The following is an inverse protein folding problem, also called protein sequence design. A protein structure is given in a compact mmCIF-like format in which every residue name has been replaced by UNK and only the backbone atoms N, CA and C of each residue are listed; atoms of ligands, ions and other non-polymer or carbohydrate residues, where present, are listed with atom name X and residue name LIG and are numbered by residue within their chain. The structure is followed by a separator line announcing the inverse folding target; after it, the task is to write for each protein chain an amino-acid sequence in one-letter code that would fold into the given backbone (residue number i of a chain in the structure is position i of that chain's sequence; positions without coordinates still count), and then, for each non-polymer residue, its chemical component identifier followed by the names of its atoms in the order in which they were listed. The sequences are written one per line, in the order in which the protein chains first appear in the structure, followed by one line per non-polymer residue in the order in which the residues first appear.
data_IF_865424751683
#
_entry.id   IF_865424751683
#
_cell.length_a   1.000
_cell.length_b   1.000
_cell.length_c   1.000
_cell.angle_alpha   90.00
_cell.angle_beta   90.00
_cell.angle_gamma   90.00
#
_symmetry.space_group_name_H-M   'P 1'
#
loop_
_entity.id
_entity.type
_entity.pdbx_description
1 polymer ?
#
# COMPACT_ATOMS: atom_id res chain seq x y z
N UNK A 1 -35.96 -6.33 -6.41
CA UNK A 1 -34.76 -5.24 -6.13
C UNK A 1 -34.06 -6.53 -4.91
N UNK A 2 -33.16 -6.43 -5.74
CA UNK A 2 -31.54 -7.32 -5.63
C UNK A 2 -31.00 -6.66 -4.89
N UNK A 3 -30.57 -6.54 -3.27
CA UNK A 3 -29.27 -5.33 -2.91
C UNK A 3 -27.84 -6.20 -2.76
N UNK A 4 -27.85 -5.43 -3.90
CA UNK A 4 -26.33 -6.15 -4.06
C UNK A 4 -24.82 -5.33 -2.56
N UNK A 5 -24.78 -6.41 -2.06
CA UNK A 5 -24.01 -6.42 -0.86
C UNK A 5 -22.69 -5.72 -1.60
N UNK A 6 -22.47 -4.66 -0.93
CA UNK A 6 -21.20 -3.71 -1.66
C UNK A 6 -20.49 -4.60 -0.30
N UNK A 7 -19.12 -4.83 -0.91
CA UNK A 7 -17.88 -5.27 -0.31
C UNK A 7 -17.15 -4.34 0.26
N UNK A 8 -17.84 -4.18 1.44
CA UNK A 8 -17.01 -2.88 2.38
C UNK A 8 -15.54 -3.47 2.59
N UNK A 9 -14.91 -2.49 2.37
CA UNK A 9 -13.15 -2.80 3.31
C UNK A 9 -13.56 -3.23 4.53
N UNK A 10 -12.57 -4.41 5.09
CA UNK A 10 -12.55 -4.82 6.31
C UNK A 10 -11.58 -5.18 6.88
N UNK A 11 -10.92 -4.30 7.80
CA UNK A 11 -9.33 -4.19 7.81
C UNK A 11 -8.93 -5.53 8.64
N UNK A 12 -7.93 -6.15 8.47
CA UNK A 12 -7.29 -7.43 8.61
C UNK A 12 -6.51 -6.64 10.82
N UNK A 13 -6.32 -5.49 10.38
CA UNK A 13 -5.99 -5.00 11.80
C UNK A 13 -6.65 -3.89 11.97
N UNK A 14 -7.20 -3.26 13.34
CA UNK A 14 -7.50 -2.43 13.82
C UNK A 14 -6.89 -1.08 13.42
N UNK A 15 -5.64 -1.22 12.89
CA UNK A 15 -4.99 0.40 12.75
C UNK A 15 -3.80 0.46 11.65
N UNK A 16 -4.72 0.44 10.46
CA UNK A 16 -3.76 0.18 9.26
C UNK A 16 -2.55 1.19 9.46
N UNK A 17 -0.93 0.56 9.02
CA UNK A 17 -0.07 1.28 8.95
C UNK A 17 -0.12 2.42 8.32
N UNK A 18 -0.79 2.86 6.72
CA UNK A 18 -0.44 3.64 6.35
C UNK A 18 -1.68 3.75 5.24
N UNK A 19 -1.80 5.07 4.58
CA UNK A 19 -3.34 5.03 3.55
C UNK A 19 -2.78 6.14 2.45
N UNK A 20 -2.89 5.84 1.49
CA UNK A 20 -3.14 6.89 0.90
C UNK A 20 -4.02 7.09 -0.66
N UNK A 21 -4.39 8.10 -1.17
CA UNK A 21 -5.42 8.44 -2.29
C UNK A 21 -4.91 9.28 -3.48
N UNK A 22 -4.89 8.43 -4.53
CA UNK A 22 -4.33 9.15 -5.77
C UNK A 22 -5.29 10.75 -5.82
N UNK A 23 -6.41 9.83 -6.07
CA UNK A 23 -7.98 10.51 -6.99
C UNK A 23 -9.22 10.09 -6.18
N UNK A 24 -10.04 10.25 -6.24
CA UNK A 24 -11.70 10.21 -5.46
C UNK A 24 -11.53 8.53 -5.84
N UNK A 25 -11.00 7.12 -7.15
CA UNK A 25 -11.38 6.40 -7.77
C UNK A 25 -10.03 4.94 -6.42
N UNK A 26 -8.54 6.03 -6.47
CA UNK A 26 -7.49 5.05 -6.52
C UNK A 26 -7.13 5.45 -4.71
N UNK A 27 -7.30 4.25 -4.46
CA UNK A 27 -6.93 4.13 -2.55
C UNK A 27 -6.02 3.34 -2.32
N UNK A 28 -4.84 2.91 -1.76
CA UNK A 28 -4.31 2.08 -0.99
C UNK A 28 -3.90 2.40 0.21
N UNK A 29 -4.28 1.13 1.41
CA UNK A 29 -4.26 0.89 2.26
C UNK A 29 -3.44 -0.29 2.74
N UNK A 30 -2.12 0.36 3.41
CA UNK A 30 -1.34 -0.98 4.45
C UNK A 30 -1.81 -1.51 5.47
N UNK A 31 -2.28 -2.93 5.06
CA UNK A 31 -2.99 -3.47 6.03
C UNK A 31 -2.34 -5.08 6.02
N UNK A 32 -1.28 -4.80 7.19
CA UNK A 32 -0.15 -6.09 6.92
C UNK A 32 -1.27 -7.43 7.30
N UNK A 33 -0.93 -8.57 6.65
CA UNK A 33 0.49 -8.41 5.88
C UNK A 33 0.46 -8.07 4.28
N UNK A 34 -0.71 -7.43 4.01
CA UNK A 34 -1.06 -7.06 2.75
C UNK A 34 -1.51 -5.87 2.16
N UNK A 35 -1.76 -5.12 0.93
CA UNK A 35 -2.11 -4.22 0.40
C UNK A 35 -3.78 -3.90 -0.21
N UNK A 36 -4.31 -3.48 0.89
CA UNK A 36 -5.88 -3.20 -0.02
C UNK A 36 -6.07 -2.36 -0.66
N UNK A 37 -6.44 -2.47 -2.20
CA UNK A 37 -6.48 -1.39 -3.28
C UNK A 37 -7.65 -1.68 -3.78
N UNK A 38 -7.98 -0.13 -4.14
CA UNK A 38 -9.43 0.28 -5.19
C UNK A 38 -8.93 1.11 -5.89
N UNK A 39 -9.92 0.43 -7.14
CA UNK A 39 -9.62 2.04 -8.14
C UNK A 39 -11.35 2.50 -8.41
N UNK A 40 -12.01 1.94 -7.81
CA UNK A 40 -13.67 2.25 -7.91
C UNK A 40 -13.73 3.45 -6.41
N UNK A 41 -13.26 4.15 -5.58
CA UNK A 41 -13.51 4.78 -4.62
C UNK A 41 -14.03 3.95 -3.35
N UNK A 42 -13.83 2.55 -3.27
CA UNK A 42 -13.70 2.00 -2.27
C UNK A 42 -14.92 0.78 -2.12
N UNK A 43 -16.22 0.96 -3.80
CA UNK A 43 -16.83 0.00 -4.02
C UNK A 43 -16.56 -1.30 -4.08
N UNK A 44 -15.51 -1.65 -4.74
CA UNK A 44 -14.83 -3.10 -4.27
C UNK A 44 -13.53 -3.06 -4.17
N UNK A 45 -12.58 -3.65 -3.65
CA UNK A 45 -11.20 -3.59 -2.75
C UNK A 45 -10.62 -5.37 -2.98
N UNK A 46 -9.94 -4.66 -3.80
CA UNK A 46 -8.35 -6.13 -4.20
C UNK A 46 -7.66 -5.85 -2.59
N UNK A 47 -7.19 -6.93 -2.30
CA UNK A 47 -5.49 -7.75 -1.32
C UNK A 47 -4.87 -8.08 -2.45
N UNK A 48 -3.59 -7.47 -2.30
CA UNK A 48 -2.48 -7.63 -2.93
C UNK A 48 -1.31 -8.22 -1.53
N UNK A 49 -0.97 -9.07 -1.47
CA UNK A 49 -0.22 -10.20 -0.74
C UNK A 49 1.17 -9.38 -0.92
N UNK A 50 1.77 -8.64 0.05
CA UNK A 50 3.06 -8.29 -0.25
C UNK A 50 3.92 -9.13 -0.40
N UNK A 51 5.47 -8.69 -1.26
CA UNK A 51 6.07 -9.89 -1.63
C UNK A 51 7.62 -8.99 -0.91
N UNK A 52 8.10 -9.77 0.37
CA UNK A 52 9.01 -9.56 0.76
C UNK A 52 8.82 -8.92 2.14
N UNK A 53 10.22 -7.94 3.16
CA UNK A 53 9.38 -7.88 4.28
C UNK A 53 9.05 -6.52 4.45
N UNK A 54 8.09 -5.87 4.83
CA UNK A 54 6.66 -5.19 4.97
C UNK A 54 6.89 -4.36 6.35
N UNK A 55 7.93 -5.30 7.35
CA UNK A 55 7.45 -5.32 8.98
C UNK A 55 7.72 -4.06 9.10
N UNK A 56 8.73 -3.21 8.46
CA UNK A 56 9.16 -1.88 9.45
C UNK A 56 8.79 -0.15 8.27
N UNK A 57 8.16 -0.95 7.55
CA UNK A 57 7.48 0.73 6.38
C UNK A 57 6.71 1.44 7.57
N UNK A 58 6.46 2.58 7.31
CA UNK A 58 5.55 3.52 8.05
C UNK A 58 4.65 4.29 7.18
N UNK A 59 5.18 4.67 6.32
CA UNK A 59 4.71 5.31 5.13
C UNK A 59 4.56 4.79 3.78
N UNK A 60 2.98 4.86 2.99
CA UNK A 60 3.05 4.39 1.53
C UNK A 60 2.51 5.73 0.83
N UNK A 61 3.10 5.87 -0.21
CA UNK A 61 2.45 7.12 -1.33
C UNK A 61 2.53 6.07 -2.58
N UNK A 62 1.46 7.10 -3.51
CA UNK A 62 1.60 6.90 -4.97
C UNK A 62 0.99 8.34 -5.35
N UNK A 63 1.99 8.46 -6.97
CA UNK A 63 1.50 9.06 -7.90
C UNK A 63 1.15 9.05 -8.93
N UNK A 64 0.72 7.82 -9.23
CA UNK A 64 -0.18 7.08 -10.50
C UNK A 64 -0.74 5.63 -10.07
N UNK A 65 -1.80 4.90 -10.84
CA UNK A 65 -2.25 3.91 -10.00
C UNK A 65 -1.37 2.93 -10.41
N UNK A 66 0.34 3.38 -10.89
CA UNK A 66 1.12 2.24 -11.13
C UNK A 66 2.46 2.44 -10.20
N UNK A 67 2.52 3.94 -9.93
CA UNK A 67 3.87 4.12 -9.65
C UNK A 67 3.54 4.81 -8.31
N UNK A 68 4.68 3.93 -7.14
CA UNK A 68 4.58 4.20 -5.83
C UNK A 68 5.70 4.06 -4.87
N UNK A 69 5.90 4.64 -3.75
CA UNK A 69 7.02 4.52 -2.65
C UNK A 69 6.57 3.94 -1.68
N UNK A 70 7.15 3.28 -0.58
CA UNK A 70 7.12 2.80 0.60
C UNK A 70 8.32 3.04 1.33
N UNK A 71 8.38 3.86 2.29
CA UNK A 71 9.20 4.00 3.31
C UNK A 71 9.39 3.50 4.64
N UNK A 72 10.36 3.18 5.18
CA UNK A 72 10.01 2.68 6.94
C UNK A 72 11.87 2.71 7.26
N UNK A 73 11.70 2.03 8.78
CA UNK A 73 12.99 2.01 8.97
C UNK A 73 13.67 3.42 9.49
N UNK A 74 13.18 4.36 9.61
CA UNK A 74 13.75 5.26 10.65
C UNK A 74 14.79 5.21 11.47
N UNK A 75 14.18 4.08 12.48
CA UNK A 75 15.25 4.04 13.86
C UNK A 75 15.91 2.92 13.57
N UNK A 76 16.17 2.48 12.16
CA UNK A 76 17.11 1.05 11.92
C UNK A 76 18.57 1.47 11.26
N UNK A 77 19.62 1.24 11.38
CA UNK A 77 20.77 1.82 10.79
C UNK A 77 20.62 1.16 9.07
N UNK A 78 19.86 0.66 8.69
CA UNK A 78 19.41 0.71 7.22
C UNK A 78 17.89 1.21 6.88
N UNK A 79 18.25 2.33 6.61
CA UNK A 79 16.28 2.94 6.42
C UNK A 79 16.00 2.04 5.43
N UNK A 80 14.53 1.71 4.79
CA UNK A 80 13.86 1.45 3.96
C UNK A 80 13.09 2.13 3.05
N UNK A 81 13.34 2.26 1.13
CA UNK A 81 13.17 2.47 0.74
C UNK A 81 12.91 1.72 -0.85
N UNK A 82 11.51 1.29 -0.57
CA UNK A 82 11.28 0.21 -1.99
C UNK A 82 9.95 1.79 -2.68
N UNK A 83 10.02 1.09 -4.32
CA UNK A 83 9.78 1.79 -5.36
C UNK A 83 8.67 0.63 -6.11
N UNK A 84 7.51 0.51 -6.50
CA UNK A 84 6.69 -0.24 -7.10
C UNK A 84 6.08 0.29 -8.51
N UNK A 85 5.78 -0.20 -9.81
CA UNK A 85 5.67 0.38 -11.17
C UNK A 85 4.32 -0.53 -12.11
N UNK A 86 3.83 -1.49 -10.93
CA UNK A 86 2.60 -2.11 -10.98
C UNK A 86 1.69 -1.95 -10.07
N UNK A 87 1.46 -0.83 -9.03
CA UNK A 87 0.58 -0.44 -8.61
C UNK A 87 0.55 -1.07 -7.24
N UNK A 88 1.61 -1.70 -6.86
CA UNK A 88 1.78 -2.07 -5.15
C UNK A 88 2.28 -3.44 -5.31
N UNK A 89 1.86 -4.50 -6.59
CA UNK A 89 2.25 -5.86 -6.79
C UNK A 89 3.43 -6.39 -6.65
N UNK A 90 4.86 -5.64 -6.75
CA UNK A 90 5.72 -5.86 -7.02
C UNK A 90 6.59 -4.90 -6.41
N UNK A 91 7.52 -4.88 -5.77
CA UNK A 91 8.27 -3.81 -4.86
C UNK A 91 10.18 -4.06 -5.23
N UNK A 92 10.49 -3.08 -5.42
CA UNK A 92 12.31 -3.28 -5.91
C UNK A 92 12.69 -2.77 -4.70
N UNK A 93 13.85 -2.85 -3.53
CA UNK A 93 14.55 -1.82 -2.86
C UNK A 93 15.37 -1.00 -3.85
N UNK A 94 15.32 0.25 -3.33
CA UNK A 94 16.55 1.16 -3.78
C UNK A 94 17.52 1.46 -2.61
N UNK A 95 18.70 0.79 -3.12
CA UNK A 95 20.09 1.09 -2.48
C UNK A 95 20.58 2.60 -2.81
N UNK A 96 20.07 3.42 -1.72
CA UNK A 96 20.95 4.70 -1.90
C UNK A 96 22.60 4.88 -0.64
N UNK A 97 23.09 5.42 -1.26
CA UNK A 97 24.57 6.34 -0.34
C UNK A 97 23.98 7.75 -0.24
N UNK A 98 24.00 8.22 0.70
CA UNK A 98 23.91 9.77 0.85
C UNK A 98 26.01 9.85 1.07
N UNK A 99 26.34 10.58 -0.12
CA UNK A 99 27.81 10.88 0.15
C UNK A 99 27.60 12.55 0.49
#
# INVERSE_FOLDING_TARGET
MMGSHLAKYQPHCPYPISMTALDMNHIWILDAPGLAVTSDGGYHWNQITLQGDFTNVSVLDFISSRVGWAIGGRESPQPLLLKTADGGRTWTEIAYSIS
#
